data_IF_781799894887
#
_entry.id   IF_781799894887
#
_cell.length_a   1.000
_cell.length_b   1.000
_cell.length_c   1.000
_cell.angle_alpha   90.00
_cell.angle_beta   90.00
_cell.angle_gamma   90.00
#
_symmetry.space_group_name_H-M   'P 1'
#
loop_
_entity.id
_entity.type
_entity.pdbx_description
1 polymer ?
#
# COMPACT_ATOMS: atom_id res chain seq x y z
N UNK A 1 40.49 -36.76 -23.08
CA UNK A 1 40.21 -38.08 -23.07
C UNK A 1 40.15 -39.31 -22.32
N UNK A 2 41.65 -39.79 -21.37
CA UNK A 2 41.10 -40.60 -20.78
C UNK A 2 40.25 -40.74 -19.83
N UNK A 3 39.40 -39.73 -19.25
CA UNK A 3 38.22 -39.23 -18.22
C UNK A 3 36.92 -39.87 -18.58
N UNK A 4 36.77 -39.55 -20.16
CA UNK A 4 35.71 -39.94 -21.11
C UNK A 4 35.82 -41.89 -21.33
N UNK A 5 37.07 -42.12 -21.86
CA UNK A 5 37.37 -43.90 -21.79
C UNK A 5 37.45 -44.50 -20.00
N UNK A 6 37.84 -43.96 -19.09
CA UNK A 6 37.27 -44.54 -17.80
C UNK A 6 35.95 -44.82 -17.20
N UNK A 7 35.12 -43.53 -17.71
CA UNK A 7 33.54 -43.50 -17.18
C UNK A 7 33.07 -44.57 -18.63
N UNK A 8 32.87 -44.17 -19.97
CA UNK A 8 32.66 -45.62 -20.51
C UNK A 8 32.90 -46.80 -20.54
N UNK A 9 33.89 -46.91 -19.77
CA UNK A 9 34.68 -48.50 -19.21
C UNK A 9 34.07 -48.98 -18.70
N UNK A 10 33.68 -48.38 -17.24
CA UNK A 10 33.10 -48.45 -16.29
C UNK A 10 31.58 -48.85 -16.18
N UNK A 11 30.54 -47.86 -17.28
CA UNK A 11 29.27 -47.88 -17.30
C UNK A 11 29.43 -49.25 -18.33
N UNK A 12 29.88 -49.50 -19.19
CA UNK A 12 30.19 -50.86 -20.01
C UNK A 12 30.04 -52.29 -19.11
N UNK A 13 30.62 -52.44 -17.61
CA UNK A 13 30.69 -53.36 -16.58
C UNK A 13 29.04 -53.41 -16.00
N UNK A 14 28.46 -52.65 -15.86
CA UNK A 14 27.17 -52.66 -15.42
C UNK A 14 26.39 -53.27 -16.29
N UNK A 15 25.09 -53.82 -15.56
CA UNK A 15 23.77 -54.64 -15.61
C UNK A 15 22.93 -53.26 -16.03
N UNK A 16 22.33 -54.02 -17.33
CA UNK A 16 21.35 -52.91 -17.98
C UNK A 16 20.26 -52.25 -16.94
N UNK A 17 19.97 -53.32 -16.12
CA UNK A 17 19.21 -53.00 -14.91
C UNK A 17 19.69 -51.42 -14.15
N UNK A 18 20.93 -51.27 -13.93
CA UNK A 18 21.52 -50.32 -13.07
C UNK A 18 21.96 -48.99 -14.20
N UNK A 19 22.06 -49.45 -15.56
CA UNK A 19 22.06 -48.12 -16.25
C UNK A 19 20.83 -47.64 -16.11
N UNK A 20 19.65 -48.18 -16.51
CA UNK A 20 18.37 -47.60 -16.42
C UNK A 20 17.89 -46.80 -15.03
N UNK A 21 18.79 -47.29 -14.10
CA UNK A 21 18.29 -46.76 -12.76
C UNK A 21 19.16 -45.55 -12.63
N UNK A 22 20.48 -44.99 -13.98
CA UNK A 22 20.79 -44.11 -13.26
C UNK A 22 20.62 -43.01 -14.27
N UNK A 23 19.86 -43.76 -15.51
CA UNK A 23 19.42 -42.24 -16.23
C UNK A 23 18.03 -41.88 -15.59
N UNK A 24 16.87 -43.00 -15.35
CA UNK A 24 15.98 -42.45 -14.33
C UNK A 24 16.39 -41.52 -13.32
N UNK A 25 17.52 -41.71 -12.24
CA UNK A 25 18.10 -41.09 -11.75
C UNK A 25 18.71 -39.64 -11.81
N UNK A 26 19.17 -39.26 -12.89
CA UNK A 26 19.54 -38.70 -13.57
C UNK A 26 18.18 -37.31 -13.97
N UNK A 27 17.81 -38.10 -14.71
CA UNK A 27 16.36 -37.40 -15.11
C UNK A 27 15.23 -36.88 -14.05
N UNK A 28 15.24 -37.80 -12.91
CA UNK A 28 14.46 -37.38 -11.64
C UNK A 28 14.90 -36.05 -11.09
N UNK A 29 16.42 -35.98 -10.98
CA UNK A 29 17.02 -34.71 -10.80
C UNK A 29 16.46 -33.30 -11.06
N UNK A 30 16.91 -33.90 -12.78
CA UNK A 30 16.31 -32.55 -14.01
C UNK A 30 14.71 -32.40 -12.96
N UNK A 31 13.57 -33.40 -13.07
CA UNK A 31 12.35 -32.96 -12.91
C UNK A 31 12.46 -32.31 -11.42
N UNK A 32 13.19 -32.88 -10.16
CA UNK A 32 12.82 -32.27 -9.15
C UNK A 32 13.82 -30.89 -9.29
N UNK A 33 14.51 -30.39 -9.84
CA UNK A 33 15.17 -29.13 -9.67
C UNK A 33 14.14 -27.91 -10.45
N UNK A 34 13.87 -27.99 -11.54
CA UNK A 34 12.61 -27.31 -12.49
C UNK A 34 11.46 -27.56 -11.60
N UNK A 35 11.01 -28.44 -10.80
CA UNK A 35 9.39 -28.45 -9.80
C UNK A 35 9.94 -27.54 -8.99
N UNK A 36 11.26 -27.58 -8.03
CA UNK A 36 11.47 -26.77 -7.11
C UNK A 36 12.05 -25.27 -7.43
N UNK A 37 12.12 -24.99 -8.84
CA UNK A 37 12.77 -23.10 -9.39
C UNK A 37 10.90 -22.69 -9.09
N UNK A 38 9.85 -23.84 -9.90
CA UNK A 38 8.62 -23.55 -10.28
C UNK A 38 7.70 -23.13 -8.78
N UNK A 39 7.79 -24.07 -8.25
CA UNK A 39 7.83 -23.75 -6.68
C UNK A 39 8.09 -22.60 -6.07
N UNK A 40 9.53 -21.99 -6.10
CA UNK A 40 9.82 -21.13 -5.51
C UNK A 40 9.14 -19.58 -6.18
N UNK A 41 8.84 -19.55 -7.58
CA UNK A 41 8.44 -18.90 -8.32
C UNK A 41 6.93 -18.38 -7.93
N UNK A 42 6.58 -19.94 -7.58
CA UNK A 42 4.99 -19.53 -7.05
C UNK A 42 5.01 -18.67 -5.93
N UNK A 43 5.22 -19.35 -4.52
CA UNK A 43 5.85 -18.82 -3.64
C UNK A 43 6.06 -17.16 -3.61
N UNK A 44 6.55 -16.60 -4.21
CA UNK A 44 7.00 -15.50 -4.08
C UNK A 44 5.72 -14.54 -5.12
N UNK A 45 5.10 -15.03 -5.94
CA UNK A 45 3.49 -14.90 -6.51
C UNK A 45 2.53 -14.68 -5.17
N UNK A 46 2.37 -15.61 -4.42
CA UNK A 46 1.65 -15.87 -3.08
C UNK A 46 1.85 -15.02 -2.18
N UNK A 47 2.80 -14.44 -1.79
CA UNK A 47 3.23 -13.81 -0.93
C UNK A 47 3.21 -12.65 -1.41
N UNK A 48 3.74 -12.24 -2.87
CA UNK A 48 3.18 -10.88 -2.89
C UNK A 48 1.51 -10.67 -3.11
N UNK A 49 0.58 -11.23 -3.43
CA UNK A 49 -0.80 -11.30 -3.71
C UNK A 49 -1.41 -11.37 -1.97
N UNK A 50 -1.19 -12.11 -1.05
CA UNK A 50 -1.09 -12.45 0.56
C UNK A 50 -0.75 -11.20 1.03
N UNK A 51 0.04 -9.66 0.37
CA UNK A 51 0.36 -8.57 0.99
C UNK A 51 -0.62 -7.54 0.66
N UNK A 52 -1.29 -7.41 -0.90
CA UNK A 52 -1.77 -6.66 -1.64
C UNK A 52 -3.29 -6.66 -0.89
N UNK A 53 -4.04 -7.64 -0.50
CA UNK A 53 -5.21 -8.77 0.15
C UNK A 53 -5.22 -7.61 1.58
N UNK A 54 -3.96 -7.89 2.54
CA UNK A 54 -3.79 -6.92 3.70
C UNK A 54 -3.59 -5.29 3.39
N UNK A 55 -3.13 -5.11 2.27
CA UNK A 55 -2.92 -3.39 1.90
C UNK A 55 -4.08 -3.13 1.95
N UNK A 56 -4.78 -3.40 1.09
CA UNK A 56 -6.15 -3.16 0.48
C UNK A 56 -7.60 -3.08 1.75
N UNK A 57 -7.31 -4.33 2.37
CA UNK A 57 -8.22 -4.46 3.54
C UNK A 57 -7.48 -2.97 4.69
N UNK A 58 -6.63 -3.04 4.86
CA UNK A 58 -5.76 -1.55 5.67
C UNK A 58 -6.43 0.00 5.36
N UNK A 59 -6.17 -0.18 3.71
CA UNK A 59 -6.69 1.06 3.58
C UNK A 59 -8.27 1.31 3.29
N UNK A 60 -8.85 0.41 3.24
CA UNK A 60 -10.41 0.73 3.41
C UNK A 60 -10.88 0.72 4.88
N UNK A 61 -10.03 0.25 5.60
CA UNK A 61 -9.94 0.02 7.15
C UNK A 61 -9.71 2.16 7.89
N UNK A 62 -8.56 2.43 6.78
CA UNK A 62 -8.72 3.47 7.18
C UNK A 62 -9.26 4.88 6.48
N UNK A 63 -9.60 4.82 5.11
CA UNK A 63 -9.99 5.58 3.78
C UNK A 63 -11.60 6.08 4.51
N UNK A 64 -12.16 4.96 5.20
CA UNK A 64 -13.65 4.89 5.06
C UNK A 64 -14.05 6.02 6.65
N UNK A 65 -13.27 5.67 7.65
CA UNK A 65 -13.73 6.44 8.83
C UNK A 65 -13.02 8.37 8.38
N UNK A 66 -12.04 7.79 7.75
CA UNK A 66 -11.78 9.11 7.28
C UNK A 66 -12.36 10.21 6.70
N UNK A 67 -13.67 9.60 5.68
CA UNK A 67 -14.45 10.27 4.77
C UNK A 67 -15.48 10.56 5.33
N UNK A 68 -16.15 9.67 6.66
CA UNK A 68 -16.75 10.18 7.26
C UNK A 68 -17.05 11.55 8.30
N UNK A 69 -15.71 11.69 8.89
CA UNK A 69 -15.39 12.74 9.25
C UNK A 69 -15.87 13.62 8.09
N UNK A 70 -14.92 14.04 7.61
CA UNK A 70 -14.40 14.73 5.82
C UNK A 70 -16.03 15.29 5.76
N UNK A 71 -16.84 13.90 5.40
CA UNK A 71 -18.26 14.39 5.00
C UNK A 71 -19.13 15.00 5.54
N UNK A 72 -18.56 14.90 7.13
CA UNK A 72 -19.36 15.38 8.63
C UNK A 72 -20.75 14.36 8.80
N UNK A 73 -20.68 13.05 8.04
CA UNK A 73 -21.66 12.14 8.40
C UNK A 73 -21.56 11.60 10.20
N UNK A 74 -20.93 11.98 11.04
CA UNK A 74 -21.27 12.13 12.23
C UNK A 74 -19.64 11.60 12.83
N UNK A 75 -19.70 10.90 13.73
CA UNK A 75 -18.25 10.36 14.71
C UNK A 75 -18.31 9.48 13.84
N UNK A 76 -17.25 8.61 14.08
CA UNK A 76 -16.91 7.04 13.82
C UNK A 76 -17.81 6.29 14.78
N UNK A 77 -18.06 5.22 13.55
CA UNK A 77 -19.01 3.91 14.06
C UNK A 77 -17.79 2.92 14.66
N UNK A 78 -18.80 2.38 15.89
CA UNK A 78 -18.15 1.12 16.65
C UNK A 78 -17.38 0.22 15.75
N UNK A 79 -18.55 0.00 14.85
CA UNK A 79 -17.92 -0.89 13.39
C UNK A 79 -16.76 -0.62 12.59
N UNK A 80 -16.36 0.69 12.32
CA UNK A 80 -15.28 0.89 11.71
C UNK A 80 -14.05 1.48 12.44
N UNK A 81 -14.38 1.73 14.04
CA UNK A 81 -13.47 1.48 15.19
C UNK A 81 -12.99 0.19 15.25
N UNK A 82 -13.81 -0.76 15.36
CA UNK A 82 -13.28 -2.12 15.09
C UNK A 82 -12.60 -2.47 14.43
N UNK A 83 -13.49 -2.69 13.00
CA UNK A 83 -12.63 -2.90 11.81
C UNK A 83 -10.93 -2.55 11.44
N UNK A 84 -10.86 -1.19 12.19
CA UNK A 84 -9.44 0.03 11.99
C UNK A 84 -8.97 -1.48 12.90
N UNK A 85 -8.67 -1.44 14.84
CA UNK A 85 -8.20 -1.87 15.31
C UNK A 85 -8.17 -3.74 14.98
N UNK A 86 -8.70 -4.52 14.46
CA UNK A 86 -9.06 -5.51 14.30
C UNK A 86 -7.86 -5.91 13.40
N UNK A 87 -7.61 -4.82 11.88
CA UNK A 87 -6.81 -4.90 10.91
C UNK A 87 -5.26 -4.84 11.84
N UNK A 88 -4.99 -3.67 12.30
CA UNK A 88 -4.04 -3.04 13.11
C UNK A 88 -3.63 -4.26 13.89
N UNK A 89 -4.10 -5.01 14.58
CA UNK A 89 -3.46 -6.16 15.91
C UNK A 89 -3.19 -6.93 14.40
N UNK A 90 -3.43 -7.72 13.46
CA UNK A 90 -3.12 -8.48 12.80
C UNK A 90 -2.23 -8.42 11.49
N UNK A 91 -1.90 -7.00 11.81
CA UNK A 91 -1.14 -6.75 10.08
C UNK A 91 -0.06 -5.25 10.56
N UNK A 92 -0.03 -4.38 11.22
CA UNK A 92 1.09 -3.72 11.87
C UNK A 92 2.51 -4.15 12.22
N UNK A 93 2.19 -5.24 11.96
CA UNK A 93 3.85 -6.15 12.80
C UNK A 93 4.16 -6.58 11.54
N UNK A 94 3.19 -7.14 10.46
CA UNK A 94 3.70 -7.46 9.24
C UNK A 94 4.33 -6.52 7.99
N UNK A 95 3.34 -5.35 8.37
CA UNK A 95 3.66 -4.14 6.99
C UNK A 95 4.57 -2.82 7.66
N UNK A 96 5.37 -3.67 9.25
CA UNK A 96 5.85 -2.16 10.08
C UNK A 96 5.56 -0.78 9.97
N UNK A 97 3.93 -1.13 10.20
CA UNK A 97 2.86 0.23 10.69
C UNK A 97 2.53 0.37 12.19
N UNK A 98 3.08 -0.14 12.91
CA UNK A 98 2.72 -0.33 14.28
C UNK A 98 2.61 1.22 15.11
N UNK A 99 3.42 2.28 14.83
CA UNK A 99 3.81 3.72 15.19
C UNK A 99 2.40 4.47 14.71
N UNK A 100 2.88 4.45 13.13
CA UNK A 100 1.69 5.14 12.22
C UNK A 100 0.08 5.15 12.38
N UNK A 101 0.09 3.52 12.67
CA UNK A 101 -1.66 2.81 13.12
C UNK A 101 -1.93 3.72 13.95
N UNK A 102 -0.87 3.73 15.05
CA UNK A 102 -1.45 4.26 16.69
C UNK A 102 -1.88 5.58 16.44
N UNK A 103 -0.79 6.16 15.82
CA UNK A 103 -1.00 7.91 15.92
C UNK A 103 -2.12 8.14 15.09
N UNK A 104 -2.68 7.62 13.94
CA UNK A 104 -3.34 7.61 13.19
C UNK A 104 -4.68 6.80 13.97
N UNK A 105 -4.88 6.34 14.82
CA UNK A 105 -5.65 5.64 15.25
C UNK A 105 -6.03 6.86 16.84
N UNK A 106 -5.30 7.25 17.21
CA UNK A 106 -5.19 8.26 18.23
C UNK A 106 -5.76 9.81 17.47
N UNK A 107 -5.36 10.45 16.50
CA UNK A 107 -5.74 11.08 15.46
C UNK A 107 -7.08 11.17 15.38
N UNK A 108 -7.55 9.81 15.60
CA UNK A 108 -9.04 9.27 14.76
C UNK A 108 -10.15 9.58 16.10
N UNK A 109 -9.93 8.73 17.13
CA UNK A 109 -10.10 9.30 18.25
C UNK A 109 -10.48 10.67 18.94
N UNK A 110 -9.42 11.37 18.92
CA UNK A 110 -9.83 12.86 19.34
C UNK A 110 -10.38 13.66 18.55
N UNK A 111 -10.87 12.99 17.47
CA UNK A 111 -11.75 13.91 15.88
C UNK A 111 -13.15 13.45 16.29
N UNK A 112 -13.50 12.14 17.27
CA UNK A 112 -14.56 11.89 17.44
C UNK A 112 -14.60 12.92 18.65
N UNK A 113 -14.28 12.78 19.16
CA UNK A 113 -14.75 13.79 20.37
C UNK A 113 -14.81 15.34 20.88
N UNK A 114 -14.51 15.79 20.05
CA UNK A 114 -14.25 17.96 19.47
C UNK A 114 -15.31 18.06 18.94
N UNK A 115 -16.17 18.95 19.03
CA UNK A 115 -16.45 19.63 18.38
C UNK A 115 -16.15 20.68 17.29
N UNK A 116 -14.81 20.58 17.25
CA UNK A 116 -13.80 21.15 15.78
C UNK A 116 -12.62 20.06 15.99
N UNK A 117 -13.13 18.89 15.27
CA UNK A 117 -11.99 18.21 15.08
C UNK A 117 -10.77 18.70 14.71
N UNK A 118 -9.40 18.53 14.95
CA UNK A 118 -8.04 18.78 14.51
C UNK A 118 -7.93 17.72 12.93
N UNK A 119 -8.73 18.03 12.02
CA UNK A 119 -8.57 17.55 10.84
C UNK A 119 -7.61 17.10 9.86
N UNK A 120 -6.86 18.62 10.32
CA UNK A 120 -5.20 18.76 9.41
C UNK A 120 -4.41 17.24 10.35
N UNK A 121 -4.34 16.70 11.65
CA UNK A 121 -2.99 15.80 12.21
C UNK A 121 -4.16 14.61 11.54
N UNK A 122 -5.74 14.56 11.56
CA UNK A 122 -6.15 13.12 11.02
C UNK A 122 -5.32 13.15 10.12
N UNK A 123 -6.03 14.03 8.70
CA UNK A 123 -5.20 13.94 7.13
C UNK A 123 -3.77 13.16 7.28
N UNK A 124 -2.56 14.13 8.14
CA UNK A 124 -0.94 13.61 7.81
C UNK A 124 -1.03 12.48 8.30
N UNK A 125 -2.19 12.06 9.59
CA UNK A 125 -1.57 10.61 10.03
C UNK A 125 -2.23 9.87 8.91
N UNK A 126 -3.39 9.62 8.37
CA UNK A 126 -3.67 9.03 7.18
C UNK A 126 -3.50 8.76 6.02
N UNK A 127 -2.53 10.37 5.59
CA UNK A 127 -1.74 10.25 4.74
C UNK A 127 -0.24 9.41 4.76
N UNK A 128 0.26 9.89 5.94
CA UNK A 128 1.39 9.25 6.49
C UNK A 128 1.63 7.29 6.89
N UNK A 129 0.41 6.79 6.74
CA UNK A 129 -0.12 5.67 7.05
C UNK A 129 -0.43 5.06 6.04
N UNK A 130 -1.37 5.50 5.08
CA UNK A 130 -1.80 5.09 3.63
C UNK A 130 -0.16 4.72 2.68
N UNK A 131 0.56 5.93 2.95
CA UNK A 131 1.91 5.79 2.29
C UNK A 131 2.64 4.70 2.11
N UNK A 132 2.81 4.19 3.86
CA UNK A 132 3.67 3.14 4.23
C UNK A 132 2.82 2.16 4.22
N UNK A 133 1.74 1.87 4.32
CA UNK A 133 0.87 0.62 4.09
C UNK A 133 0.99 0.09 2.20
N UNK A 134 0.64 0.82 1.65
CA UNK A 134 1.07 1.32 0.23
C UNK A 134 2.49 0.51 -0.29
N UNK A 135 3.73 1.16 0.09
CA UNK A 135 4.85 0.48 0.27
C UNK A 135 5.11 -1.09 0.32
N UNK A 136 4.22 -1.09 1.52
CA UNK A 136 4.86 -2.27 1.80
C UNK A 136 4.22 -3.63 1.73
N UNK A 137 3.01 -3.39 1.09
CA UNK A 137 2.00 -4.38 0.97
C UNK A 137 1.86 -4.56 -0.80
N UNK A 138 2.50 -3.79 -1.13
CA UNK A 138 3.01 -3.78 -2.73
C UNK A 138 1.98 -3.10 -3.77
N UNK A 139 1.05 -2.78 -2.89
CA UNK A 139 -0.09 -1.39 -4.15
C UNK A 139 0.03 -1.34 -4.98
N UNK A 140 1.12 -0.26 -4.63
CA UNK A 140 2.06 0.50 -5.57
C UNK A 140 3.05 -0.53 -6.72
N UNK A 141 3.18 -1.33 -6.66
CA UNK A 141 3.59 -1.73 -7.45
C UNK A 141 2.83 -3.25 -8.74
N UNK A 142 1.30 -2.64 -8.44
CA UNK A 142 0.32 -3.60 -9.07
C UNK A 142 1.23 -3.33 -10.68
N UNK A 143 1.58 -4.73 -11.15
CA UNK A 143 1.76 -5.10 -12.95
C UNK A 143 -0.06 -4.27 -13.95
N UNK A 144 -0.97 -4.68 -13.37
CA UNK A 144 -2.12 -4.41 -13.87
C UNK A 144 -2.28 -2.78 -13.94
N UNK A 145 -2.52 -2.20 -15.24
CA UNK A 145 -2.73 -0.43 -14.98
C UNK A 145 -3.43 -0.01 -14.48
N UNK A 146 -5.13 -0.89 -14.77
CA UNK A 146 -5.67 -0.82 -14.40
C UNK A 146 -6.01 -0.48 -12.68
N UNK A 147 -5.84 -1.63 -12.32
CA UNK A 147 -5.69 -1.37 -10.80
C UNK A 147 -4.53 -0.51 -9.91
N UNK A 148 -3.59 -0.64 -10.70
CA UNK A 148 -2.19 0.58 -10.13
C UNK A 148 -3.08 1.92 -10.56
N UNK A 149 -3.72 2.47 -11.02
CA UNK A 149 -4.87 3.85 -11.28
C UNK A 149 -5.79 3.97 -10.07
N UNK A 150 -6.44 2.89 -9.92
CA UNK A 150 -7.04 2.77 -8.57
C UNK A 150 -6.58 3.07 -7.54
N UNK A 151 -5.33 2.51 -7.27
CA UNK A 151 -4.43 2.59 -6.05
C UNK A 151 -3.79 3.75 -5.84
N UNK A 152 -3.33 4.16 -6.68
CA UNK A 152 -2.93 5.48 -7.10
C UNK A 152 -3.56 6.87 -6.37
N UNK A 153 -5.06 6.13 -7.19
CA UNK A 153 -6.13 7.22 -6.52
C UNK A 153 -6.04 7.02 -5.49
N UNK A 154 -6.37 6.18 -4.85
CA UNK A 154 -7.09 5.75 -3.56
C UNK A 154 -6.10 6.03 -2.12
N UNK A 155 -4.76 5.71 -2.48
CA UNK A 155 -3.71 5.91 -1.71
C UNK A 155 -3.00 7.38 -1.99
N UNK A 156 -3.03 8.00 -2.98
CA UNK A 156 -2.20 9.31 -2.80
C UNK A 156 -3.18 10.54 -3.37
N UNK A 157 -3.44 10.48 -4.49
CA UNK A 157 -4.22 10.93 -4.61
C UNK A 157 -5.78 11.83 -4.03
N UNK A 158 -6.45 10.67 -3.90
CA UNK A 158 -7.37 11.12 -2.92
C UNK A 158 -7.80 11.99 -1.41
N UNK A 159 -6.22 11.31 -0.52
CA UNK A 159 -6.03 12.00 0.73
C UNK A 159 -5.15 13.53 0.59
N UNK A 160 -4.73 13.42 -0.69
CA UNK A 160 -4.25 15.15 -1.07
C UNK A 160 -4.95 15.78 -1.61
N UNK A 161 -5.84 15.46 -2.42
CA UNK A 161 -6.96 16.21 -2.55
C UNK A 161 -7.84 16.61 -1.32
N UNK A 162 -8.52 16.01 -0.65
CA UNK A 162 -9.18 16.42 1.15
C UNK A 162 -8.08 17.17 1.59
N UNK A 163 -6.71 17.11 1.34
CA UNK A 163 -6.14 17.91 2.27
C UNK A 163 -6.14 19.53 1.56
N UNK A 164 -6.07 19.47 0.62
CA UNK A 164 -6.03 21.12 -0.66
C UNK A 164 -7.48 21.39 -0.10
N UNK A 165 -8.79 20.35 -0.05
CA UNK A 165 -9.50 21.23 0.51
C UNK A 165 -10.23 21.81 1.38
N UNK A 166 -9.43 21.04 2.71
CA UNK A 166 -9.30 21.25 3.92
C UNK A 166 -8.87 22.70 4.54
N UNK A 167 -7.40 22.82 3.80
CA UNK A 167 -6.57 24.08 3.68
C UNK A 167 -7.45 25.46 3.02
N UNK A 168 -8.37 25.08 1.68
CA UNK A 168 -8.80 25.81 1.18
C UNK A 168 -10.24 26.37 1.91
N UNK A 169 -11.40 25.33 3.14
CA UNK A 169 -12.01 25.68 3.26
C UNK A 169 -11.27 26.53 4.98
N UNK A 170 -10.35 26.15 5.18
CA UNK A 170 -10.02 27.06 6.69
C UNK A 170 -9.80 28.47 6.10
N UNK A 171 -9.41 28.57 4.29
CA UNK A 171 -8.80 29.77 4.20
C UNK A 171 -10.49 30.75 4.04
N UNK A 172 -10.98 30.48 3.42
CA UNK A 172 -12.41 30.73 3.65
C UNK A 172 -13.10 31.35 5.07
N UNK A 173 -13.03 30.53 5.57
CA UNK A 173 -13.57 30.38 7.07
C UNK A 173 -12.80 31.36 7.90
N UNK A 174 -11.77 31.91 7.54
CA UNK A 174 -10.73 32.64 8.18
C UNK A 174 -11.70 34.14 8.16
N UNK A 175 -11.53 34.98 9.13
CA UNK A 175 -12.41 36.47 9.40
C UNK A 175 -11.43 37.74 8.80
N UNK A 176 -11.87 38.39 7.75
CA UNK A 176 -11.54 39.53 6.74
C UNK A 176 -10.33 40.06 7.78
N UNK A 177 -10.96 40.10 9.00
CA UNK A 177 -10.38 41.67 9.85
C UNK A 177 -9.35 41.24 10.94
N UNK A 178 -8.61 40.03 10.32
CA UNK A 178 -7.43 39.48 10.47
C UNK A 178 -6.54 40.36 10.43
N UNK A 179 -5.80 41.41 10.99
CA UNK A 179 -4.41 42.59 10.51
C UNK A 179 -3.42 42.08 9.95
N UNK A 180 -2.51 41.05 10.72
CA UNK A 180 -1.68 40.18 9.54
C UNK A 180 -1.97 39.25 8.51
N UNK A 181 -3.08 39.02 8.04
CA UNK A 181 -3.41 37.97 6.96
C UNK A 181 -3.88 38.65 5.35
N UNK A 182 -3.93 39.78 5.88
CA UNK A 182 -4.48 40.59 4.40
C UNK A 182 -3.55 40.75 3.33
N UNK A 183 -2.55 41.18 4.14
CA UNK A 183 -1.19 41.14 2.84
C UNK A 183 -1.15 39.84 2.19
N UNK A 184 -1.03 39.09 3.21
CA UNK A 184 -0.31 37.75 2.28
C UNK A 184 -1.28 37.12 1.60
N UNK A 185 -3.14 37.13 1.91
CA UNK A 185 -3.63 36.77 1.18
C UNK A 185 -4.14 36.43 -0.04
N UNK A 186 -3.80 37.39 -1.11
CA UNK A 186 -3.70 37.05 -2.43
C UNK A 186 -2.87 36.21 -2.74
N UNK A 187 -1.35 35.80 -2.04
CA UNK A 187 -0.41 34.52 -2.37
C UNK A 187 -0.99 33.61 -1.84
N UNK A 188 -1.25 33.29 -0.23
CA UNK A 188 -2.40 32.15 0.00
C UNK A 188 -3.06 31.64 -1.17
N UNK A 189 -3.78 31.90 -1.74
CA UNK A 189 -4.63 32.02 -2.47
C UNK A 189 -4.48 31.47 -3.67
N UNK A 190 -3.20 32.35 -4.42
CA UNK A 190 -2.56 31.46 -5.72
C UNK A 190 -1.76 30.52 -5.17
N UNK A 191 -1.36 30.18 -4.11
CA UNK A 191 -0.59 29.08 -3.35
C UNK A 191 -1.74 27.75 -3.19
N UNK A 192 -3.16 28.13 -2.93
CA UNK A 192 -4.13 26.95 -3.00
C UNK A 192 -4.47 26.71 -3.99
N UNK A 193 -4.86 27.50 -5.10
CA UNK A 193 -5.16 27.33 -6.49
C UNK A 193 -3.83 27.02 -7.43
N UNK A 194 -2.45 26.99 -6.98
CA UNK A 194 -1.75 26.22 -7.65
C UNK A 194 -1.60 24.50 -7.32
N UNK A 195 -1.84 24.62 -5.96
CA UNK A 195 -1.85 22.91 -5.28
C UNK A 195 -3.37 22.47 -5.73
N UNK A 196 -4.29 23.04 -6.36
CA UNK A 196 -5.36 22.52 -6.59
C UNK A 196 -5.35 22.33 -7.93
N UNK A 197 -4.79 22.69 -8.94
CA UNK A 197 -4.42 22.74 -10.07
C UNK A 197 -3.46 21.47 -9.99
N UNK A 198 -2.16 21.65 -9.66
CA UNK A 198 -1.43 20.21 -9.14
C UNK A 198 -2.07 18.75 -9.13
N UNK A 199 -2.95 18.92 -7.89
CA UNK A 199 -3.67 17.74 -7.80
C UNK A 199 -4.46 17.14 -8.97
N UNK A 200 -5.19 18.06 -9.12
CA UNK A 200 -6.17 17.84 -10.57
C UNK A 200 -5.47 17.21 -11.33
N UNK A 201 -4.53 17.88 -12.04
CA UNK A 201 -3.39 17.34 -12.65
C UNK A 201 -2.94 16.66 -12.85
N UNK A 202 -2.33 16.17 -11.48
CA UNK A 202 -1.69 14.91 -11.38
C UNK A 202 -2.76 13.22 -11.30
N UNK A 203 -4.20 13.31 -10.87
CA UNK A 203 -5.42 12.90 -11.16
C UNK A 203 -5.02 12.46 -12.38
N UNK A 204 -5.30 13.54 -13.50
CA UNK A 204 -5.34 13.01 -15.21
C UNK A 204 -3.71 12.51 -15.46
N UNK A 205 -2.99 13.15 -15.31
CA UNK A 205 -1.76 11.83 -15.50
C UNK A 205 -1.61 10.81 -15.02
N UNK A 206 -2.23 10.18 -14.20
CA UNK A 206 -2.72 8.92 -13.23
C UNK A 206 -3.44 8.46 -14.52
N UNK A 207 -4.17 8.94 -15.60
CA UNK A 207 -5.12 8.01 -16.08
C UNK A 207 -4.81 8.02 -18.05
N UNK A 208 -4.09 9.03 -18.53
CA UNK A 208 -3.36 9.44 -19.89
C UNK A 208 -2.15 8.99 -20.15
#
# INVERSE_FOLDING_TARGET
>A
MALVQRISGWLGRLSVGRKLTLIYLLDLTAVIYVSGILIHEKRQSIEFTQKEIVGTAYTSAVSEPLMDVFLGRGPVSDAQWQALQSVRERHDEMLGTTEQGSAFANALQASASDAQPPRDRLLQQARTLLTTVGNQSNLILDPDLDSYYVMSLTLLRFPELLQVFHDTQRFVERPLGAVRGAVNRPAELLTLAGRLDAAVSGIEADYT
#
